data_IF_143515472023
#
_entry.id   IF_143515472023
#
_cell.length_a   1.000
_cell.length_b   1.000
_cell.length_c   1.000
_cell.angle_alpha   90.00
_cell.angle_beta   90.00
_cell.angle_gamma   90.00
#
_symmetry.space_group_name_H-M   'P 1'
#
loop_
_entity.id
_entity.type
_entity.pdbx_description
1 polymer ?
#
# COMPACT_ATOMS: atom_id res chain seq x y z
N UNK A 1 -24.19 -1.21 -7.25
CA UNK A 1 -22.82 -1.54 -6.79
C UNK A 1 -22.11 0.10 -7.20
N UNK A 2 -21.73 0.63 -6.96
CA UNK A 2 -20.97 2.05 -6.59
C UNK A 2 -19.77 1.55 -7.37
N UNK A 3 -19.33 1.84 -8.77
CA UNK A 3 -17.43 1.46 -9.10
C UNK A 3 -17.06 2.41 -7.90
N UNK A 4 -16.35 2.13 -7.36
CA UNK A 4 -15.08 2.48 -6.19
C UNK A 4 -14.07 3.02 -7.44
N UNK A 5 -14.19 4.44 -6.89
CA UNK A 5 -13.15 5.65 -7.41
C UNK A 5 -11.85 4.87 -7.63
N UNK A 6 -11.04 4.89 -8.50
CA UNK A 6 -9.69 4.47 -8.72
C UNK A 6 -8.50 5.16 -8.13
N UNK A 7 -8.11 4.63 -7.11
CA UNK A 7 -7.29 5.70 -6.31
C UNK A 7 -5.95 5.35 -7.03
N UNK A 8 -5.22 6.65 -7.36
CA UNK A 8 -3.85 6.89 -7.50
C UNK A 8 -3.39 7.78 -6.55
N UNK A 9 -2.06 7.70 -7.02
CA UNK A 9 -0.71 8.66 -6.42
C UNK A 9 -0.89 9.96 -6.03
N UNK A 10 -1.56 10.29 -6.64
CA UNK A 10 -2.77 12.09 -6.45
C UNK A 10 -3.66 11.85 -4.97
N UNK A 11 -4.24 10.70 -5.20
CA UNK A 11 -5.17 10.70 -4.17
C UNK A 11 -4.50 10.29 -2.90
N UNK A 12 -3.16 10.22 -2.46
CA UNK A 12 -2.41 9.75 -1.33
C UNK A 12 -2.35 10.79 -0.18
N UNK A 13 -1.65 11.67 -0.33
CA UNK A 13 -1.59 12.69 0.92
C UNK A 13 -2.81 13.30 0.69
N UNK A 14 -3.93 13.38 0.31
CA UNK A 14 -5.02 13.64 0.28
C UNK A 14 -5.81 12.92 1.40
N UNK A 15 -6.15 11.78 1.60
CA UNK A 15 -6.36 10.56 2.35
C UNK A 15 -5.43 10.12 3.09
N UNK A 16 -4.52 10.38 3.48
CA UNK A 16 -3.75 10.47 4.65
C UNK A 16 -4.05 11.72 5.48
N UNK A 17 -4.36 13.01 5.04
CA UNK A 17 -4.24 13.89 5.83
C UNK A 17 -6.21 13.62 6.39
N UNK A 18 -6.74 13.30 5.80
CA UNK A 18 -8.56 12.95 6.23
C UNK A 18 -8.22 11.65 7.52
N UNK A 19 -7.47 10.68 7.30
CA UNK A 19 -7.63 9.56 8.24
C UNK A 19 -7.12 10.19 8.98
N UNK A 20 -5.70 11.14 8.94
CA UNK A 20 -5.10 11.47 10.23
C UNK A 20 -5.99 12.57 11.16
N UNK A 21 -6.58 13.20 10.34
CA UNK A 21 -7.90 14.39 10.76
C UNK A 21 -8.92 13.58 11.92
N UNK A 22 -9.11 11.84 11.91
CA UNK A 22 -9.97 11.11 12.36
C UNK A 22 -9.30 10.10 13.71
N UNK A 23 -8.14 10.12 13.20
CA UNK A 23 -6.84 9.01 13.95
C UNK A 23 -6.03 9.51 14.50
N UNK A 24 -5.99 9.91 15.60
CA UNK A 24 -4.39 10.36 16.37
C UNK A 24 -3.39 9.44 16.33
N UNK A 25 -3.33 8.17 16.05
CA UNK A 25 -2.54 7.59 16.15
C UNK A 25 -1.72 7.60 14.21
N UNK A 26 -2.64 7.60 13.29
CA UNK A 26 -2.08 8.08 12.42
C UNK A 26 -1.52 9.16 12.07
N UNK A 27 -1.99 10.23 12.76
CA UNK A 27 -1.47 11.76 12.81
C UNK A 27 0.25 11.74 13.15
N UNK A 28 0.11 10.95 14.47
CA UNK A 28 1.41 10.71 15.31
C UNK A 28 2.48 9.68 14.04
N UNK A 29 2.08 9.22 13.27
CA UNK A 29 2.82 7.94 12.43
C UNK A 29 3.25 9.18 11.66
N UNK A 30 2.33 9.84 10.41
CA UNK A 30 2.61 10.57 9.63
C UNK A 30 3.64 11.81 10.50
N UNK A 31 3.47 12.33 11.45
CA UNK A 31 4.30 13.47 12.07
C UNK A 31 6.27 12.74 12.57
N UNK A 32 5.75 11.38 12.60
CA UNK A 32 7.24 10.62 12.92
C UNK A 32 7.66 10.44 11.64
N UNK A 33 7.18 9.99 10.74
CA UNK A 33 7.94 9.39 9.25
C UNK A 33 7.54 9.74 8.09
N UNK A 34 6.29 10.51 8.26
CA UNK A 34 6.08 11.23 6.99
C UNK A 34 4.89 10.84 6.09
N UNK A 35 4.38 11.26 5.02
CA UNK A 35 3.85 10.27 4.21
C UNK A 35 3.93 9.04 3.52
N UNK A 36 3.78 7.89 3.63
CA UNK A 36 4.04 6.79 3.36
C UNK A 36 4.42 6.70 1.76
N UNK A 37 5.18 6.13 0.78
CA UNK A 37 5.55 5.87 -0.38
C UNK A 37 4.34 5.30 -1.15
N UNK A 38 3.90 5.66 -2.54
CA UNK A 38 2.74 5.37 -3.30
C UNK A 38 3.07 3.62 -3.70
N UNK A 39 2.93 2.47 -2.75
CA UNK A 39 3.37 1.14 -3.23
C UNK A 39 2.33 1.00 -4.33
N UNK A 40 2.99 0.54 -5.80
CA UNK A 40 1.65 -0.06 -6.59
C UNK A 40 3.01 -1.05 -7.39
N UNK A 41 2.44 -1.83 -8.01
CA UNK A 41 2.58 -3.29 -8.56
C UNK A 41 2.16 -3.30 -10.00
N UNK A 42 2.76 -3.48 -11.05
CA UNK A 42 2.32 -3.31 -12.58
C UNK A 42 1.18 -4.80 -12.11
N UNK A 43 0.47 -4.24 -13.22
CA UNK A 43 -0.68 -5.23 -12.97
C UNK A 43 -0.22 -6.67 -14.30
N UNK A 44 -0.09 -7.95 -13.57
CA UNK A 44 0.34 -9.14 -14.60
C UNK A 44 0.38 -10.46 -13.49
N UNK A 45 -0.17 -11.59 -14.64
CA UNK A 45 0.18 -12.55 -13.84
C UNK A 45 1.26 -13.03 -12.78
N UNK A 46 2.40 -13.05 -13.54
CA UNK A 46 3.33 -12.66 -12.82
C UNK A 46 3.52 -12.28 -11.56
N UNK A 47 3.16 -10.80 -11.48
CA UNK A 47 2.56 -9.89 -10.44
C UNK A 47 1.87 -10.82 -9.46
N UNK A 48 0.70 -11.04 -9.71
CA UNK A 48 -0.05 -12.13 -8.84
C UNK A 48 0.58 -13.48 -8.57
N UNK A 49 1.24 -14.25 -9.11
CA UNK A 49 2.25 -15.13 -8.50
C UNK A 49 3.44 -15.20 -7.45
N UNK A 50 3.93 -13.89 -7.81
CA UNK A 50 4.96 -13.28 -6.99
C UNK A 50 4.26 -13.02 -5.33
N UNK A 51 2.98 -12.02 -5.49
CA UNK A 51 1.57 -12.27 -4.45
C UNK A 51 1.48 -13.38 -3.47
N UNK A 52 1.52 -14.43 -4.22
CA UNK A 52 0.78 -15.87 -3.61
C UNK A 52 2.26 -16.34 -3.20
N UNK A 53 3.60 -15.77 -3.34
CA UNK A 53 4.44 -16.65 -3.01
C UNK A 53 5.01 -15.83 -1.58
N UNK A 54 5.02 -14.46 -1.97
CA UNK A 54 5.02 -13.44 -0.33
C UNK A 54 3.98 -13.85 0.23
N UNK A 55 3.11 -14.31 0.52
CA UNK A 55 2.36 -14.81 1.56
C UNK A 55 2.96 -15.89 2.87
N UNK A 56 2.89 -15.13 4.13
CA UNK A 56 3.24 -15.98 5.10
C UNK A 56 4.61 -16.07 5.04
N UNK A 57 5.40 -15.66 4.37
CA UNK A 57 7.33 -15.98 4.17
C UNK A 57 7.70 -14.54 4.35
N UNK A 58 8.83 -14.86 4.26
CA UNK A 58 9.81 -13.12 4.02
C UNK A 58 9.72 -13.03 2.56
N UNK A 59 10.31 -11.81 2.19
CA UNK A 59 9.96 -11.16 0.82
C UNK A 59 11.33 -11.96 0.21
N UNK A 60 12.59 -12.25 1.05
CA UNK A 60 13.66 -12.85 1.03
C UNK A 60 13.23 -14.37 0.03
N UNK A 61 12.27 -14.84 0.70
CA UNK A 61 12.33 -16.30 0.69
C UNK A 61 11.42 -16.38 -0.09
N UNK A 62 9.86 -15.35 -0.58
CA UNK A 62 9.59 -15.30 -1.81
C UNK A 62 10.09 -15.35 -3.17
N UNK A 63 11.08 -13.94 -2.78
CA UNK A 63 12.15 -13.98 -4.01
C UNK A 63 13.29 -15.15 -4.51
N UNK A 64 13.38 -16.29 -3.26
CA UNK A 64 13.94 -17.69 -3.63
C UNK A 64 13.42 -18.15 -4.59
N UNK A 65 12.25 -18.42 -4.02
CA UNK A 65 11.27 -19.46 -4.99
C UNK A 65 10.96 -19.08 -6.29
N UNK A 66 11.51 -17.97 -6.80
CA UNK A 66 11.19 -17.69 -8.30
C UNK A 66 12.27 -18.11 -8.85
#
# INVERSE_FOLDING_TARGET
MTIASRFSEKDLVVICDRLSERDPHLLQILKDYGYPPFWSRKVSFATLIHIILEQQVSLASARAAL
#
